data_IF_726234732232
#
_entry.id   IF_726234732232
#
_cell.length_a   1.000
_cell.length_b   1.000
_cell.length_c   1.000
_cell.angle_alpha   90.00
_cell.angle_beta   90.00
_cell.angle_gamma   90.00
#
_symmetry.space_group_name_H-M   'P 1'
#
loop_
_entity.id
_entity.type
_entity.pdbx_description
1 polymer ?
#
# COMPACT_ATOMS: atom_id res chain seq x y z
N UNK A 1 19.81 -34.42 13.53
CA UNK A 1 19.46 -34.49 12.60
C UNK A 1 17.50 -34.21 12.84
N UNK A 2 17.11 -32.70 13.17
CA UNK A 2 15.35 -32.83 13.35
C UNK A 2 15.64 -31.13 12.85
N UNK A 3 15.02 -30.29 12.05
CA UNK A 3 14.13 -29.42 11.91
C UNK A 3 14.52 -27.97 12.64
N UNK A 4 15.57 -27.28 11.73
CA UNK A 4 15.34 -25.65 12.18
C UNK A 4 13.89 -25.68 11.47
N UNK A 5 13.38 -25.12 12.70
CA UNK A 5 12.21 -24.69 11.79
C UNK A 5 12.38 -23.42 10.70
N UNK A 6 11.84 -23.08 9.85
CA UNK A 6 12.30 -22.31 8.74
C UNK A 6 11.34 -21.32 8.69
N UNK A 7 11.64 -20.16 9.49
CA UNK A 7 11.26 -18.58 9.66
C UNK A 7 10.65 -18.70 8.24
N UNK A 8 9.29 -18.77 8.35
CA UNK A 8 8.69 -18.02 7.54
C UNK A 8 9.66 -16.93 6.37
N UNK A 9 9.23 -16.92 5.55
CA UNK A 9 9.75 -15.84 4.37
C UNK A 9 9.16 -14.96 4.48
N UNK A 10 10.01 -13.65 4.76
CA UNK A 10 9.19 -12.12 4.52
C UNK A 10 8.02 -12.01 3.47
N UNK A 11 8.62 -12.55 2.49
CA UNK A 11 7.52 -12.62 1.30
C UNK A 11 6.41 -13.63 1.38
N UNK A 12 6.08 -14.01 2.16
CA UNK A 12 5.47 -15.52 2.43
C UNK A 12 4.09 -14.48 2.44
N UNK A 13 3.13 -14.27 1.36
CA UNK A 13 1.62 -13.68 1.70
C UNK A 13 0.83 -14.97 2.39
N UNK A 14 -0.34 -14.75 3.30
CA UNK A 14 -0.61 -15.38 4.12
C UNK A 14 -2.14 -14.71 3.81
N UNK A 15 -3.21 -15.76 4.21
CA UNK A 15 -4.49 -15.29 4.11
C UNK A 15 -4.86 -14.72 5.24
N UNK A 16 -4.64 -13.56 5.43
CA UNK A 16 -4.90 -12.70 6.21
C UNK A 16 -6.66 -11.78 6.65
N UNK A 17 -6.86 -11.49 7.61
CA UNK A 17 -8.19 -10.89 7.27
C UNK A 17 -8.14 -9.39 6.52
N UNK A 18 -9.32 -9.57 5.51
CA UNK A 18 -9.38 -8.20 4.60
C UNK A 18 -10.28 -7.60 5.03
N UNK A 19 -10.03 -6.56 4.78
CA UNK A 19 -11.45 -5.72 4.76
C UNK A 19 -11.23 -4.58 5.80
N UNK A 20 -10.32 -4.54 7.11
CA UNK A 20 -10.49 -4.72 8.13
C UNK A 20 -10.08 -3.58 8.45
N UNK A 21 -9.77 -2.83 7.67
CA UNK A 21 -9.26 -1.35 7.44
C UNK A 21 -9.94 -0.17 7.00
N UNK A 22 -9.27 1.04 6.85
CA UNK A 22 -9.98 1.77 6.53
C UNK A 22 -9.73 2.09 4.47
N UNK A 23 -10.72 1.99 3.50
CA UNK A 23 -10.49 1.24 2.25
C UNK A 23 -9.82 2.20 1.68
N UNK A 24 -9.48 3.79 1.75
CA UNK A 24 -8.04 4.63 1.28
C UNK A 24 -7.41 4.28 1.45
N UNK A 25 -6.74 3.90 1.95
CA UNK A 25 -5.06 3.27 3.20
C UNK A 25 -4.40 1.73 2.56
N UNK A 26 -5.89 0.41 2.44
CA UNK A 26 -5.57 -0.17 2.24
C UNK A 26 -4.73 -0.62 0.58
N UNK A 27 -3.71 -1.40 0.56
CA UNK A 27 -2.78 -1.51 0.08
C UNK A 27 -4.12 -2.31 -1.38
N UNK A 28 -3.41 -2.24 -2.85
CA UNK A 28 -4.38 -2.87 -3.59
C UNK A 28 -5.27 -4.75 -2.73
N UNK A 29 -3.72 -5.36 -2.99
CA UNK A 29 -4.18 -6.99 -2.82
C UNK A 29 -5.49 -6.86 -1.29
N UNK A 30 -4.84 -5.96 -0.32
CA UNK A 30 -5.53 -6.27 0.59
C UNK A 30 -7.30 -5.88 0.61
N UNK A 31 -7.18 -4.96 -0.48
CA UNK A 31 -8.51 -4.11 -1.14
C UNK A 31 -9.44 -5.32 -1.71
N UNK A 32 -8.88 -5.99 -2.44
CA UNK A 32 -9.16 -6.86 -3.46
C UNK A 32 -9.49 -8.29 -2.75
N UNK A 33 -9.27 -8.65 -1.12
CA UNK A 33 -9.33 -9.46 -1.00
C UNK A 33 -8.18 -11.03 -0.89
N UNK A 34 -7.16 -10.33 -1.72
CA UNK A 34 -6.01 -11.37 -2.03
C UNK A 34 -4.74 -11.68 -0.48
N UNK A 35 -4.29 -12.80 -1.25
CA UNK A 35 -3.51 -12.89 -0.15
C UNK A 35 -2.16 -12.02 0.19
N UNK A 36 -1.74 -11.70 1.38
CA UNK A 36 -0.61 -10.51 1.45
C UNK A 36 -0.11 -10.53 2.49
N UNK A 37 1.19 -9.97 2.67
CA UNK A 37 2.21 -10.13 3.56
C UNK A 37 2.84 -8.61 3.99
N UNK A 38 3.76 -8.45 4.79
CA UNK A 38 3.66 -7.24 5.68
C UNK A 38 4.03 -6.03 4.43
N UNK A 39 3.88 -5.72 3.42
CA UNK A 39 4.52 -5.28 2.38
C UNK A 39 2.99 -4.43 1.62
N UNK A 40 1.63 -4.70 2.52
CA UNK A 40 0.54 -4.10 2.50
C UNK A 40 1.19 -2.89 3.33
N UNK A 41 1.21 -2.78 4.60
CA UNK A 41 1.60 -2.21 5.68
C UNK A 41 2.49 -0.77 5.27
N UNK A 42 3.31 -1.21 4.13
CA UNK A 42 4.32 0.03 3.52
C UNK A 42 3.39 0.90 2.48
N UNK A 43 2.00 0.35 1.77
CA UNK A 43 1.11 0.76 0.98
C UNK A 43 0.54 2.03 2.06
N UNK A 44 0.20 1.65 3.32
CA UNK A 44 -0.48 1.94 4.16
C UNK A 44 -0.05 3.34 4.78
N UNK A 45 1.18 3.05 4.93
CA UNK A 45 2.17 3.87 6.05
C UNK A 45 2.60 4.86 4.98
N UNK A 46 3.31 4.65 3.28
CA UNK A 46 3.11 5.64 2.80
C UNK A 46 1.99 6.65 2.11
N UNK A 47 0.40 6.04 2.00
CA UNK A 47 -0.68 6.46 2.04
C UNK A 47 -0.99 7.51 3.58
N UNK A 48 -0.65 6.72 4.73
CA UNK A 48 -0.95 8.05 6.02
C UNK A 48 0.30 9.15 6.10
N UNK A 49 1.56 8.97 5.16
CA UNK A 49 2.28 10.01 5.02
C UNK A 49 2.07 11.09 4.02
N UNK A 50 1.09 10.94 2.80
CA UNK A 50 1.08 11.62 2.01
C UNK A 50 -0.64 12.36 2.57
N UNK A 51 -0.94 11.78 3.62
CA UNK A 51 -2.24 12.22 4.45
C UNK A 51 -1.67 13.28 5.50
N UNK A 52 -0.58 13.32 6.18
CA UNK A 52 0.06 14.18 6.79
C UNK A 52 0.59 15.07 6.06
N UNK A 53 1.15 15.25 4.73
CA UNK A 53 2.54 16.33 4.41
C UNK A 53 1.28 16.92 3.65
N UNK A 54 -0.08 16.46 3.08
CA UNK A 54 -1.04 17.65 2.18
C UNK A 54 -2.44 17.78 2.92
N UNK A 55 -2.46 17.05 4.36
CA UNK A 55 -3.72 17.84 5.38
C UNK A 55 -5.01 17.23 4.65
N UNK A 56 -4.64 15.81 3.98
CA UNK A 56 -5.78 15.73 2.68
C UNK A 56 -6.06 14.18 2.71
N UNK A 57 -7.03 13.52 2.84
CA UNK A 57 -6.85 11.86 2.94
C UNK A 57 -6.50 11.60 1.26
N UNK A 58 -6.22 10.37 1.57
CA UNK A 58 -5.61 9.86 -0.12
C UNK A 58 -6.91 9.51 -0.77
N UNK A 59 -6.71 10.21 -1.98
CA UNK A 59 -7.72 9.82 -2.93
C UNK A 59 -8.99 10.26 -2.94
N UNK A 60 -9.22 11.16 -1.86
CA UNK A 60 -10.42 11.80 -1.33
C UNK A 60 -11.33 11.92 -2.35
N UNK A 61 -10.68 12.31 -3.43
CA UNK A 61 -11.96 12.57 -5.10
C UNK A 61 -12.72 11.46 -5.43
N UNK A 62 -12.03 10.41 -4.85
CA UNK A 62 -12.87 8.97 -5.48
C UNK A 62 -14.11 8.01 -4.47
N UNK A 63 -15.16 7.63 -5.21
CA UNK A 63 -15.34 6.69 -4.35
C UNK A 63 -15.07 5.20 -4.55
N UNK A 64 -15.54 4.15 -3.55
CA UNK A 64 -15.19 3.04 -3.10
C UNK A 64 -15.11 2.27 -4.38
N UNK A 65 -16.19 2.20 -4.89
CA UNK A 65 -16.25 1.33 -6.73
C UNK A 65 -15.00 2.55 -7.60
N UNK A 66 -14.69 3.62 -7.40
CA UNK A 66 -13.57 3.79 -8.01
C UNK A 66 -12.36 3.75 -7.55
N UNK A 67 -12.24 3.87 -6.42
CA UNK A 67 -10.77 3.14 -6.06
C UNK A 67 -10.41 1.71 -5.92
N UNK A 68 -11.41 1.08 -5.77
CA UNK A 68 -11.07 -0.35 -6.35
C UNK A 68 -10.92 -0.41 -8.08
N UNK A 69 -11.96 0.25 -9.10
CA UNK A 69 -11.19 0.06 -10.18
C UNK A 69 -9.85 0.58 -10.58
N UNK A 70 -9.88 1.83 -10.21
CA UNK A 70 -8.75 2.75 -10.48
C UNK A 70 -7.35 2.91 -9.83
N UNK A 71 -7.61 3.38 -8.75
CA UNK A 71 -6.19 2.50 -7.83
C UNK A 71 -5.81 1.55 -8.04
N UNK A 72 -6.74 0.33 -7.33
CA UNK A 72 -5.87 -0.79 -7.30
C UNK A 72 -5.98 -1.66 -8.60
N UNK A 73 -6.79 -1.59 -9.22
CA UNK A 73 -6.76 -2.22 -11.01
C UNK A 73 -5.90 -1.49 -11.72
N UNK A 74 -5.97 -0.13 -11.84
CA UNK A 74 -5.29 0.86 -12.65
C UNK A 74 -4.24 0.98 -12.40
N UNK A 75 -3.73 1.20 -10.79
CA UNK A 75 -2.43 2.00 -10.37
C UNK A 75 -2.72 3.51 -10.19
N UNK A 76 -4.11 4.20 -10.31
CA UNK A 76 -4.19 5.30 -10.02
C UNK A 76 -3.33 6.08 -8.85
N UNK A 77 -2.86 7.03 -8.69
CA UNK A 77 -1.97 7.74 -7.29
C UNK A 77 -2.01 9.12 -7.19
N UNK A 78 -2.42 9.65 -5.97
CA UNK A 78 -2.47 11.35 -5.86
C UNK A 78 -1.41 11.83 -6.50
N UNK A 79 -1.47 13.25 -6.86
CA UNK A 79 0.05 14.05 -7.51
C UNK A 79 0.51 14.31 -6.14
N UNK A 80 1.65 13.91 -6.31
CA UNK A 80 3.03 14.33 -5.19
C UNK A 80 3.26 15.75 -5.57
N UNK A 81 2.97 16.75 -4.34
CA UNK A 81 3.21 18.20 -4.32
C UNK A 81 5.35 18.53 -5.01
N UNK A 82 6.06 19.25 -6.07
CA UNK A 82 7.02 19.64 -5.98
C UNK A 82 7.74 20.14 -4.98
N UNK A 83 6.98 20.70 -4.10
CA UNK A 83 7.34 21.67 -3.06
C UNK A 83 8.05 20.41 -1.90
N UNK A 84 7.70 19.13 -1.52
CA UNK A 84 8.09 18.13 -0.95
C UNK A 84 9.75 17.69 -1.31
N UNK A 85 10.40 17.23 -0.55
CA UNK A 85 11.78 17.21 -1.13
C UNK A 85 11.50 15.62 -1.78
N UNK A 86 12.49 15.41 -2.64
CA UNK A 86 12.56 14.66 -3.54
C UNK A 86 12.87 12.77 -2.88
N UNK A 87 13.37 12.97 -1.79
CA UNK A 87 13.60 11.70 -1.49
C UNK A 87 11.86 10.98 -0.65
N UNK A 88 11.31 12.21 -0.46
CA UNK A 88 9.92 11.99 0.60
C UNK A 88 9.00 11.83 -0.91
N UNK A 89 9.23 11.96 -2.23
CA UNK A 89 8.22 11.60 -2.90
C UNK A 89 8.56 10.51 -3.40
N UNK A 90 9.57 10.16 -3.78
CA UNK A 90 10.28 8.53 -4.28
C UNK A 90 10.01 8.15 -3.34
N UNK A 91 10.36 8.08 -2.00
CA UNK A 91 9.50 6.88 -0.68
C UNK A 91 8.18 6.75 -0.99
N UNK A 92 7.29 7.91 -1.33
CA UNK A 92 5.90 7.62 -1.38
C UNK A 92 5.54 6.81 -2.54
N UNK A 93 6.34 7.39 -3.56
CA UNK A 93 6.14 6.30 -4.98
C UNK A 93 6.68 4.72 -4.85
N UNK A 94 7.96 4.55 -4.28
CA UNK A 94 8.04 3.05 -4.38
C UNK A 94 6.67 2.54 -3.40
N UNK A 95 6.64 3.01 -2.23
CA UNK A 95 5.77 2.48 -1.15
C UNK A 95 3.70 2.38 -1.90
N UNK A 96 4.02 3.10 -2.83
CA UNK A 96 2.32 3.05 -3.66
C UNK A 96 2.68 2.15 -4.96
N UNK A 97 4.05 1.46 -5.47
CA UNK A 97 3.71 0.56 -6.24
C UNK A 97 2.59 -0.95 -6.51
N UNK A 98 2.27 -1.22 -7.21
CA UNK A 98 1.18 -2.06 -7.77
C UNK A 98 1.99 -3.61 -7.37
N UNK A 99 2.83 -3.49 -7.75
CA UNK A 99 3.73 -4.77 -6.91
C UNK A 99 4.17 -4.80 -5.94
N UNK A 100 3.56 -5.55 -4.81
CA UNK A 100 3.49 -5.52 -3.52
C UNK A 100 5.08 -5.57 -3.34
N UNK A 101 5.77 -6.67 -4.39
CA UNK A 101 7.55 -6.85 -3.57
C UNK A 101 8.42 -5.65 -4.21
N UNK A 102 8.44 -5.07 -4.91
CA UNK A 102 8.53 -4.00 -5.66
C UNK A 102 8.68 -2.64 -4.71
N UNK A 103 7.74 -2.89 -3.24
CA UNK A 103 8.00 -1.40 -2.31
C UNK A 103 8.56 -1.72 -1.59
N UNK A 104 9.63 -0.94 -1.73
CA UNK A 104 11.51 -0.88 -1.38
C UNK A 104 10.48 -0.10 0.22
N UNK A 105 10.49 -1.08 1.67
CA UNK A 105 10.37 -1.11 3.01
C UNK A 105 10.05 -2.63 3.69
#
# INVERSE_FOLDING_TARGET
MSSVDSAASDDERRKLTGLTGSLRYMAPEVALQEPYNHKAEVFSFTSLLYHFLSHQKPFSWMTPDTFLADACRNGKRPLLSGKWPGDVQALMAAGWSSDSRARAL
#
